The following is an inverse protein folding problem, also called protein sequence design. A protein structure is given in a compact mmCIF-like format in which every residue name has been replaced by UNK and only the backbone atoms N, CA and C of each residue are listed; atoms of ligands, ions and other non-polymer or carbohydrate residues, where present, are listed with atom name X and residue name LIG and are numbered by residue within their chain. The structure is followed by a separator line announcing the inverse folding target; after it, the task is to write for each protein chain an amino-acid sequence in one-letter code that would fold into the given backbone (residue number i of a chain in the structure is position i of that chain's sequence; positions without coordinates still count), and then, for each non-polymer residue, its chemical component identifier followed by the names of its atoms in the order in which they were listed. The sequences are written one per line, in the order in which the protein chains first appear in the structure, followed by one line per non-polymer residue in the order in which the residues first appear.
data_IF_951696506015
#
_entry.id   IF_951696506015
#
_cell.length_a   1.000
_cell.length_b   1.000
_cell.length_c   1.000
_cell.angle_alpha   90.00
_cell.angle_beta   90.00
_cell.angle_gamma   90.00
#
_symmetry.space_group_name_H-M   'P 1'
#
loop_
_entity.id
_entity.type
_entity.pdbx_description
1 polymer ?
#
# COMPACT_ATOMS: atom_id res chain seq x y z
N UNK A 1 -31.80 -11.85 -19.42
CA UNK A 1 -31.58 -11.52 -18.63
C UNK A 1 -30.29 -11.96 -17.70
N UNK A 2 -29.82 -13.06 -17.76
CA UNK A 2 -28.85 -14.07 -17.74
C UNK A 2 -27.66 -13.76 -17.76
N UNK A 3 -27.72 -12.96 -19.48
CA UNK A 3 -26.25 -12.64 -19.91
C UNK A 3 -26.25 -11.02 -19.05
N UNK A 4 -27.39 -10.56 -18.35
CA UNK A 4 -26.43 -9.12 -17.97
C UNK A 4 -26.36 -9.44 -16.64
N UNK A 5 -26.76 -10.45 -15.79
CA UNK A 5 -26.23 -10.95 -14.72
C UNK A 5 -24.93 -11.14 -14.41
N UNK A 6 -24.65 -12.21 -15.39
CA UNK A 6 -23.56 -12.92 -15.73
C UNK A 6 -22.18 -11.81 -16.21
N UNK A 7 -22.65 -10.66 -16.85
CA UNK A 7 -21.71 -9.53 -17.35
C UNK A 7 -21.43 -8.13 -16.04
N UNK A 8 -22.34 -8.48 -15.42
CA UNK A 8 -22.46 -7.26 -14.10
C UNK A 8 -21.90 -8.24 -13.19
N UNK A 9 -21.74 -9.76 -12.82
CA UNK A 9 -20.62 -10.25 -11.96
C UNK A 9 -19.63 -10.05 -12.04
N UNK A 10 -18.87 -10.35 -14.04
CA UNK A 10 -17.57 -10.07 -14.65
C UNK A 10 -17.21 -8.77 -13.90
N UNK A 11 -18.01 -7.75 -14.25
CA UNK A 11 -18.06 -6.44 -13.96
C UNK A 11 -17.49 -5.87 -12.61
N UNK A 12 -18.31 -6.32 -12.00
CA UNK A 12 -17.77 -6.26 -10.08
C UNK A 12 -16.59 -6.94 -9.86
N UNK A 13 -16.40 -7.95 -10.58
CA UNK A 13 -15.14 -8.61 -9.90
C UNK A 13 -13.82 -8.24 -10.54
N UNK A 14 -13.94 -7.36 -11.82
CA UNK A 14 -13.11 -6.11 -12.25
C UNK A 14 -12.76 -4.90 -11.42
N UNK A 15 -14.17 -4.60 -10.74
CA UNK A 15 -14.13 -3.54 -9.91
C UNK A 15 -12.80 -3.60 -8.21
N UNK A 16 -12.37 -4.69 -8.13
CA UNK A 16 -11.80 -5.21 -7.02
C UNK A 16 -10.22 -5.84 -7.10
N UNK A 17 -9.34 -4.88 -6.64
CA UNK A 17 -8.42 -5.11 -6.77
C UNK A 17 -8.04 -6.33 -6.43
N UNK A 18 -6.88 -7.93 -6.99
CA UNK A 18 -6.70 -8.96 -6.40
C UNK A 18 -6.18 -8.79 -4.82
N UNK A 19 -5.30 -7.62 -4.31
CA UNK A 19 -4.78 -8.19 -2.90
C UNK A 19 -6.28 -7.68 -1.97
N UNK A 20 -7.24 -7.06 -2.80
CA UNK A 20 -8.91 -6.40 -1.84
C UNK A 20 -9.59 -7.81 -1.75
N UNK A 21 -9.27 -8.75 -3.16
CA UNK A 21 -10.31 -9.63 -2.83
C UNK A 21 -9.76 -10.94 -2.43
N UNK A 22 -8.91 -11.05 -2.12
CA UNK A 22 -8.07 -12.06 -1.45
C UNK A 22 -8.07 -11.67 0.11
N UNK A 23 -8.39 -10.34 0.39
CA UNK A 23 -8.73 -9.88 1.73
C UNK A 23 -10.40 -10.05 1.98
N UNK A 24 -11.18 -9.92 0.93
CA UNK A 24 -12.12 -9.96 1.81
C UNK A 24 -12.86 -11.20 1.42
N UNK A 25 -12.18 -12.32 0.59
CA UNK A 25 -12.30 -14.00 0.79
C UNK A 25 -12.10 -14.35 2.09
N UNK A 26 -10.80 -13.88 2.86
CA UNK A 26 -10.61 -13.84 4.15
C UNK A 26 -11.56 -13.46 5.30
N UNK A 27 -12.46 -12.42 5.16
CA UNK A 27 -13.08 -11.76 5.89
C UNK A 27 -14.21 -12.61 6.02
N UNK A 28 -14.52 -12.99 4.65
CA UNK A 28 -16.10 -13.82 4.66
C UNK A 28 -15.66 -15.27 4.83
N UNK A 29 -14.59 -15.81 4.93
CA UNK A 29 -14.61 -17.02 5.96
C UNK A 29 -14.20 -17.08 6.84
N UNK A 30 -13.75 -15.67 7.94
CA UNK A 30 -13.62 -15.62 9.30
C UNK A 30 -15.20 -15.44 9.98
N UNK A 31 -15.99 -14.89 9.09
CA UNK A 31 -17.33 -14.56 9.41
C UNK A 31 -18.45 -16.17 9.15
N UNK A 32 -18.37 -16.98 8.60
CA UNK A 32 -18.75 -17.97 8.31
C UNK A 32 -18.23 -18.57 9.38
N UNK A 33 -17.10 -18.99 9.49
CA UNK A 33 -16.33 -19.41 11.47
C UNK A 33 -16.78 -19.19 12.01
N UNK A 34 -16.65 -18.15 12.69
CA UNK A 34 -17.54 -16.99 13.75
C UNK A 34 -19.13 -17.93 13.78
N UNK A 35 -19.92 -17.91 12.38
CA UNK A 35 -21.49 -17.87 12.67
C UNK A 35 -21.38 -19.55 13.13
N UNK A 36 -20.78 -20.67 12.71
CA UNK A 36 -20.79 -22.19 13.18
C UNK A 36 -20.04 -21.98 14.43
N UNK A 37 -18.92 -21.53 14.28
CA UNK A 37 -18.47 -21.73 16.34
C UNK A 37 -19.40 -21.10 17.17
N UNK A 38 -20.64 -20.40 17.05
CA UNK A 38 -21.62 -19.89 18.07
C UNK A 38 -22.98 -20.15 17.68
N UNK A 39 -23.22 -21.22 16.21
CA UNK A 39 -24.25 -21.52 16.13
C UNK A 39 -25.31 -20.45 15.25
N UNK A 40 -24.92 -19.63 14.66
CA UNK A 40 -25.41 -18.44 14.39
C UNK A 40 -26.27 -18.80 12.84
N UNK A 41 -27.29 -18.19 12.79
CA UNK A 41 -27.34 -17.81 11.15
C UNK A 41 -26.40 -17.29 10.19
N UNK A 42 -26.17 -18.07 9.29
CA UNK A 42 -25.26 -17.19 8.20
C UNK A 42 -25.90 -15.53 7.53
N UNK A 43 -27.13 -15.48 7.89
CA UNK A 43 -27.58 -13.98 7.57
C UNK A 43 -27.33 -13.07 8.39
N UNK A 44 -26.28 -12.60 7.69
CA UNK A 44 -25.99 -11.04 8.59
C UNK A 44 -27.24 -10.19 8.68
N UNK A 45 -27.07 -10.31 10.06
CA UNK A 45 -28.48 -9.50 10.64
C UNK A 45 -27.79 -8.10 11.51
N UNK A 46 -28.04 -6.85 11.62
CA UNK A 46 -27.56 -5.61 12.46
C UNK A 46 -26.87 -6.41 14.27
N UNK A 47 -27.45 -7.55 14.80
CA UNK A 47 -27.18 -8.16 16.16
C UNK A 47 -26.19 -8.91 15.39
N UNK A 48 -25.81 -9.69 14.32
CA UNK A 48 -24.58 -10.68 14.13
C UNK A 48 -23.88 -9.95 14.05
N UNK A 49 -23.96 -8.96 13.14
CA UNK A 49 -22.48 -8.36 12.34
C UNK A 49 -21.77 -7.45 14.27
N UNK A 50 -22.95 -6.99 15.01
CA UNK A 50 -22.17 -6.69 16.27
C UNK A 50 -21.77 -7.55 17.40
N UNK A 51 -21.90 -9.02 17.20
CA UNK A 51 -21.50 -9.75 18.08
C UNK A 51 -20.06 -10.26 17.20
N UNK A 52 -20.33 -10.19 15.60
CA UNK A 52 -18.94 -10.35 15.33
C UNK A 52 -17.86 -9.41 15.36
N UNK A 53 -18.19 -8.02 15.62
CA UNK A 53 -17.42 -6.78 15.24
C UNK A 53 -16.75 -7.21 17.16
N UNK A 54 -17.65 -7.12 17.80
CA UNK A 54 -17.03 -7.86 19.64
C UNK A 54 -16.12 -8.98 19.38
N UNK A 55 -16.70 -9.82 19.06
CA UNK A 55 -15.53 -11.37 18.86
C UNK A 55 -14.23 -10.66 17.98
N UNK A 56 -14.50 -10.13 17.07
CA UNK A 56 -12.78 -9.99 15.82
C UNK A 56 -12.03 -8.97 17.03
N UNK A 57 -12.40 -7.86 17.68
CA UNK A 57 -12.28 -6.77 17.97
C UNK A 57 -11.32 -7.40 18.81
N UNK A 58 -11.68 -8.41 19.27
CA UNK A 58 -10.70 -8.98 20.76
C UNK A 58 -8.88 -9.98 20.04
N UNK A 59 -9.45 -9.92 18.61
CA UNK A 59 -8.11 -10.82 17.97
C UNK A 59 -7.42 -10.19 17.12
N UNK A 60 -8.01 -8.78 16.67
CA UNK A 60 -7.16 -8.16 15.55
C UNK A 60 -7.68 -7.01 15.76
N UNK A 61 -6.81 -6.33 15.11
CA UNK A 61 -7.16 -4.83 15.25
C UNK A 61 -8.40 -3.94 14.29
N UNK A 62 -9.26 -2.97 14.95
CA UNK A 62 -10.58 -2.41 15.05
C UNK A 62 -10.29 -1.87 13.29
N UNK A 63 -9.07 -1.74 12.35
CA UNK A 63 -9.14 -1.37 11.24
C UNK A 63 -9.38 -2.37 10.40
N UNK A 64 -8.64 -3.43 10.84
CA UNK A 64 -8.61 -4.98 10.11
C UNK A 64 -10.41 -5.11 10.17
N UNK A 65 -10.67 -5.54 11.02
CA UNK A 65 -12.37 -5.22 11.63
C UNK A 65 -13.28 -4.89 10.55
N UNK A 66 -12.96 -3.78 10.18
CA UNK A 66 -13.59 -2.45 9.34
C UNK A 66 -13.56 -3.12 8.35
N UNK A 67 -12.50 -2.91 7.79
CA UNK A 67 -11.83 -3.82 6.24
C UNK A 67 -13.07 -5.30 6.26
N UNK A 68 -13.02 -5.91 7.30
CA UNK A 68 -13.54 -7.33 7.24
C UNK A 68 -14.95 -7.02 6.96
N UNK A 69 -15.93 -5.92 8.02
CA UNK A 69 -17.06 -5.96 7.33
C UNK A 69 -17.44 -5.45 6.04
N UNK A 70 -16.54 -4.90 5.44
CA UNK A 70 -17.01 -4.58 3.72
C UNK A 70 -16.55 -5.66 3.29
N UNK A 71 -15.80 -6.61 3.32
CA UNK A 71 -15.43 -7.87 2.56
C UNK A 71 -16.89 -8.54 1.96
N UNK A 72 -17.30 -8.79 3.90
CA UNK A 72 -18.36 -9.34 3.82
C UNK A 72 -19.44 -8.99 3.63
N UNK A 73 -19.96 -7.55 3.48
CA UNK A 73 -20.64 -7.07 2.81
C UNK A 73 -20.55 -7.14 1.03
N UNK A 74 -19.46 -7.15 0.68
CA UNK A 74 -19.39 -7.39 -0.69
C UNK A 74 -19.64 -8.75 -1.16
N UNK A 75 -19.06 -9.67 -1.06
CA UNK A 75 -19.21 -10.96 -1.37
C UNK A 75 -20.35 -11.76 -0.44
N UNK A 76 -21.32 -10.92 0.85
CA UNK A 76 -22.51 -11.75 0.94
C UNK A 76 -23.89 -10.89 0.57
N UNK A 77 -23.48 -9.86 -0.24
CA UNK A 77 -25.06 -8.98 -0.82
C UNK A 77 -25.55 -9.66 -1.64
N UNK A 78 -25.07 -10.25 -2.96
CA UNK A 78 -25.52 -10.84 -4.03
C UNK A 78 -26.68 -12.63 -3.40
N UNK A 79 -26.52 -13.00 -1.89
CA UNK A 79 -27.12 -13.46 -1.26
C UNK A 79 -27.93 -13.07 -0.92
N UNK A 80 -27.66 -11.72 0.06
CA UNK A 80 -28.18 -10.79 1.34
C UNK A 80 -28.30 -9.58 0.95
N UNK A 81 -29.49 -8.57 0.09
CA UNK A 81 -29.30 -7.74 -0.29
C UNK A 81 -29.41 -6.82 1.16
N UNK A 82 -30.21 -7.01 2.08
CA UNK A 82 -30.55 -6.48 2.76
C UNK A 82 -28.78 -6.12 3.93
N UNK A 83 -27.86 -6.65 3.68
CA UNK A 83 -26.37 -6.27 4.28
C UNK A 83 -25.93 -4.86 4.35
N UNK A 84 -25.88 -4.18 3.44
CA UNK A 84 -25.81 -3.16 3.23
C UNK A 84 -26.12 -1.99 4.17
N UNK A 85 -27.28 -2.12 3.97
CA UNK A 85 -28.84 -1.24 5.20
C UNK A 85 -28.20 -1.71 6.76
N UNK A 86 -28.10 -3.73 7.01
CA UNK A 86 -27.99 -4.07 8.45
C UNK A 86 -26.61 -3.49 8.97
N UNK A 87 -25.17 -3.11 7.71
CA UNK A 87 -23.96 -2.90 8.45
C UNK A 87 -24.18 -0.90 8.74
N UNK A 88 -24.79 -0.53 7.73
CA UNK A 88 -25.23 0.83 7.94
C UNK A 88 -26.48 1.19 9.30
N UNK A 89 -26.70 0.06 10.08
CA UNK A 89 -27.34 -0.35 11.41
C UNK A 89 -26.75 0.70 12.54
N UNK A 90 -27.42 1.80 13.28
CA UNK A 90 -27.37 2.74 14.08
C UNK A 90 -26.52 1.48 15.16
N UNK A 91 -26.80 0.22 15.59
CA UNK A 91 -26.09 -0.70 16.48
C UNK A 91 -25.10 -1.12 16.23
N UNK A 92 -24.68 -1.42 14.61
CA UNK A 92 -22.97 -1.82 14.24
C UNK A 92 -21.84 -0.41 14.66
N UNK A 93 -22.85 0.55 13.77
CA UNK A 93 -21.63 1.95 13.67
C UNK A 93 -21.56 2.38 15.59
N UNK A 94 -22.59 2.35 16.36
CA UNK A 94 -22.46 1.92 17.97
C UNK A 94 -21.45 1.04 18.38
N UNK A 95 -21.52 0.06 18.35
CA UNK A 95 -20.62 -1.43 18.32
C UNK A 95 -19.29 -0.85 17.94
N UNK A 96 -19.29 0.07 16.93
CA UNK A 96 -17.81 -0.19 16.40
C UNK A 96 -17.07 1.37 17.11
N UNK A 97 -17.92 2.18 17.13
CA UNK A 97 -17.34 3.06 17.92
C UNK A 97 -17.25 2.90 19.14
N UNK A 98 -17.88 1.85 20.00
CA UNK A 98 -17.77 1.22 21.25
C UNK A 98 -16.56 0.51 21.73
N UNK A 99 -15.98 -0.14 20.61
CA UNK A 99 -14.68 -1.13 20.57
C UNK A 99 -13.64 -0.11 20.33
N UNK A 100 -14.14 1.25 19.80
CA UNK A 100 -12.54 1.79 19.61
C UNK A 100 -12.40 2.50 20.90
N UNK A 101 -13.26 2.71 21.61
CA UNK A 101 -12.91 3.44 23.02
C UNK A 101 -12.48 2.60 24.20
N UNK A 102 -13.02 1.28 24.04
CA UNK A 102 -12.63 -0.05 24.52
C UNK A 102 -10.81 -0.40 23.96
N UNK A 103 -10.26 0.29 23.06
CA UNK A 103 -9.00 -0.61 22.68
C UNK A 103 -8.09 0.54 23.06
N UNK A 104 -7.07 0.17 23.35
CA UNK A 104 -5.71 1.01 23.62
C UNK A 104 -5.22 1.62 22.34
N UNK A 105 -4.30 2.29 22.06
CA UNK A 105 -4.03 3.17 20.71
C UNK A 105 -3.42 2.36 19.80
N UNK A 106 -3.81 1.98 18.79
CA UNK A 106 -2.94 1.81 17.77
C UNK A 106 -1.49 2.15 17.99
N UNK A 107 -0.58 1.37 18.05
CA UNK A 107 0.40 1.17 17.79
C UNK A 107 1.21 1.42 16.15
N UNK A 108 1.08 3.06 15.89
CA UNK A 108 2.07 3.31 14.69
C UNK A 108 3.38 3.31 14.65
N UNK A 109 3.63 2.46 13.66
CA UNK A 109 5.13 2.70 12.98
C UNK A 109 6.08 4.59 13.56
N UNK A 110 7.00 4.47 13.60
CA UNK A 110 7.00 5.99 13.83
C UNK A 110 7.71 6.14 12.26
N UNK A 111 7.55 7.26 12.22
CA UNK A 111 7.95 8.37 11.11
C UNK A 111 9.57 7.97 10.86
N UNK A 112 10.17 8.25 9.07
CA UNK A 112 11.29 8.13 8.69
C UNK A 112 11.56 9.58 8.88
N UNK A 113 12.91 10.03 9.76
CA UNK A 113 13.35 11.27 9.68
C UNK A 113 14.02 11.54 8.20
N UNK A 114 14.43 12.88 8.13
CA UNK A 114 15.09 13.22 7.27
C UNK A 114 16.62 13.23 7.58
N UNK A 115 16.86 13.24 8.94
CA UNK A 115 18.60 13.19 9.24
C UNK A 115 18.96 11.16 9.59
N UNK A 116 17.46 10.17 9.20
CA UNK A 116 17.70 9.22 9.34
C UNK A 116 17.91 8.85 7.44
N UNK A 117 17.35 9.38 6.85
CA UNK A 117 17.14 9.40 5.36
C UNK A 117 18.88 9.77 4.65
N UNK A 118 19.33 10.87 5.23
CA UNK A 118 20.73 11.80 5.38
C UNK A 118 21.93 10.59 5.88
N UNK A 119 21.17 9.85 6.95
CA UNK A 119 22.51 9.00 7.64
C UNK A 119 22.39 7.52 6.52
N UNK A 120 21.40 6.89 6.31
CA UNK A 120 21.23 5.94 5.33
C UNK A 120 22.15 6.05 3.76
N UNK A 121 21.87 7.59 3.31
CA UNK A 121 22.24 8.26 1.67
C UNK A 121 24.31 8.09 2.55
N UNK A 122 24.51 8.83 3.38
CA UNK A 122 26.17 8.76 3.56
C UNK A 122 26.64 7.63 3.83
N UNK A 123 26.39 6.65 4.45
CA UNK A 123 26.35 5.07 4.21
C UNK A 123 26.43 4.47 3.01
N UNK A 124 25.74 4.59 2.26
CA UNK A 124 25.28 3.72 0.85
C UNK A 124 25.98 4.61 -0.56
N UNK A 125 26.19 6.22 -0.74
CA UNK A 125 26.28 6.35 -1.67
C UNK A 125 27.08 6.49 -2.37
N UNK A 126 28.46 5.82 -2.02
CA UNK A 126 29.81 5.15 -2.78
C UNK A 126 29.46 4.34 -3.12
N UNK A 127 28.86 2.98 -2.51
CA UNK A 127 27.99 1.85 -2.83
C UNK A 127 28.50 1.50 -4.59
N UNK A 128 29.26 0.39 -4.68
CA UNK A 128 29.26 -0.24 -6.35
C UNK A 128 28.23 -1.10 -6.02
N UNK A 129 27.71 -1.99 -5.24
CA UNK A 129 26.83 -2.80 -5.05
C UNK A 129 25.91 -2.33 -5.68
N UNK A 130 25.10 -2.76 -6.59
CA UNK A 130 23.97 -2.96 -7.60
C UNK A 130 22.23 -2.91 -6.49
N UNK A 131 22.58 -3.88 -5.20
CA UNK A 131 21.24 -3.87 -4.79
C UNK A 131 21.22 -2.57 -3.45
N UNK A 132 22.60 -2.29 -3.39
CA UNK A 132 22.52 -1.22 -2.32
C UNK A 132 22.25 0.09 -2.81
N UNK A 133 22.26 0.43 -4.60
CA UNK A 133 22.30 1.53 -4.95
C UNK A 133 20.62 1.60 -5.08
N UNK A 134 19.84 -0.04 -5.78
CA UNK A 134 18.55 -0.15 -5.38
C UNK A 134 17.76 0.23 -4.37
N UNK A 135 18.45 0.17 -3.12
CA UNK A 135 17.70 0.20 -1.95
C UNK A 135 17.76 1.51 -1.82
N UNK A 136 18.60 2.00 -1.86
CA UNK A 136 18.98 3.44 -1.62
C UNK A 136 18.26 4.50 -2.86
N UNK A 137 17.53 4.39 -3.87
CA UNK A 137 16.89 4.80 -5.28
C UNK A 137 15.68 4.66 -4.64
N UNK A 138 15.00 3.63 -4.12
CA UNK A 138 13.51 2.64 -3.55
C UNK A 138 13.16 3.94 -2.60
N UNK A 139 14.31 3.92 -2.05
CA UNK A 139 13.78 5.08 -0.41
C UNK A 139 14.19 6.36 -0.52
N UNK A 140 14.73 7.10 -2.07
CA UNK A 140 14.72 8.19 -2.23
C UNK A 140 13.58 8.81 -3.10
N UNK A 141 12.90 7.83 -3.85
CA UNK A 141 11.71 7.85 -4.56
C UNK A 141 10.55 8.10 -3.67
N UNK A 142 10.60 7.04 -2.77
CA UNK A 142 9.57 6.72 -2.26
C UNK A 142 9.35 7.87 -0.90
N UNK A 143 10.51 8.77 -0.63
CA UNK A 143 10.57 9.23 0.74
C UNK A 143 9.30 11.03 0.15
N UNK A 144 10.28 11.52 -1.15
CA UNK A 144 9.50 12.70 -1.38
C UNK A 144 8.62 12.15 -2.31
N UNK A 145 8.52 11.58 -2.81
CA UNK A 145 6.98 10.88 -4.36
C UNK A 145 6.34 9.98 -3.17
N UNK A 146 6.12 10.07 -1.71
CA UNK A 146 5.17 9.71 -0.76
C UNK A 146 4.75 8.47 -1.23
N UNK A 147 5.48 7.34 -1.78
CA UNK A 147 4.88 5.79 -2.27
C UNK A 147 4.81 5.01 -1.29
N UNK A 148 3.79 4.72 -1.05
CA UNK A 148 3.70 3.51 -0.54
C UNK A 148 4.77 2.56 -1.01
N UNK A 149 5.03 1.09 -0.19
CA UNK A 149 6.05 0.07 -0.48
C UNK A 149 5.44 -0.53 -1.31
N UNK A 150 3.97 -0.76 -1.34
CA UNK A 150 3.00 -1.56 -2.41
C UNK A 150 3.40 -1.10 -3.85
N UNK A 151 3.52 0.25 -3.67
CA UNK A 151 3.95 0.73 -5.53
C UNK A 151 5.21 0.85 -6.02
N UNK A 152 6.35 0.56 -4.95
CA UNK A 152 7.51 0.39 -5.60
C UNK A 152 8.15 -0.75 -5.24
N UNK A 153 7.35 -2.01 -4.74
CA UNK A 153 7.88 -3.11 -4.48
C UNK A 153 6.60 -3.97 -4.75
N UNK A 154 6.75 -5.23 -5.08
CA UNK A 154 5.88 -6.61 -5.74
C UNK A 154 5.82 -7.20 -4.28
N UNK A 155 4.41 -8.06 -4.57
CA UNK A 155 3.83 -8.83 -3.09
C UNK A 155 4.98 -9.93 -3.16
N UNK A 156 5.44 -10.70 -2.38
CA UNK A 156 5.82 -11.68 -1.78
C UNK A 156 5.12 -12.69 -1.89
N UNK A 157 4.05 -13.00 -1.97
CA UNK A 157 3.31 -14.07 -2.63
C UNK A 157 2.95 -13.54 -4.02
N UNK A 158 3.41 -14.76 -5.11
CA UNK A 158 3.21 -14.80 -6.37
C UNK A 158 1.80 -14.71 -7.06
N UNK A 159 0.96 -15.45 -6.57
CA UNK A 159 -0.43 -15.40 -7.14
C UNK A 159 -1.20 -13.39 -6.84
N UNK A 160 -0.48 -13.01 -6.30
CA UNK A 160 -0.46 -11.28 -5.66
C UNK A 160 0.18 -10.33 -6.22
N UNK A 161 0.87 -11.17 -7.07
CA UNK A 161 1.94 -10.06 -8.30
C UNK A 161 1.06 -9.37 -9.09
N UNK A 162 1.08 -8.20 -9.73
CA UNK A 162 0.35 -7.58 -10.57
C UNK A 162 1.40 -6.90 -11.45
N UNK A 163 2.13 -7.18 -12.59
CA UNK A 163 2.97 -6.87 -13.35
C UNK A 163 2.59 -5.64 -14.15
N UNK A 164 1.00 -5.45 -14.42
CA UNK A 164 0.66 -3.90 -15.15
C UNK A 164 1.10 -2.82 -13.99
N UNK A 165 1.45 -3.42 -12.67
CA UNK A 165 1.30 -2.17 -11.44
C UNK A 165 2.91 -1.68 -11.27
N UNK A 166 3.55 -2.41 -12.42
CA UNK A 166 5.15 -1.85 -12.27
C UNK A 166 5.54 -0.84 -13.01
N UNK A 167 6.70 0.19 -12.11
CA UNK A 167 6.36 1.35 -12.70
C UNK A 167 7.89 1.14 -13.49
N UNK A 168 7.76 1.58 -15.05
CA UNK A 168 8.62 1.11 -16.31
C UNK A 168 9.64 2.38 -16.57
N UNK A 169 11.09 1.37 -16.81
CA UNK A 169 12.11 2.13 -17.04
C UNK A 169 11.90 3.06 -17.74
N UNK A 170 11.45 2.88 -19.18
CA UNK A 170 11.29 3.89 -20.45
C UNK A 170 10.26 5.03 -19.99
N UNK A 171 9.78 4.98 -18.69
CA UNK A 171 8.68 5.94 -18.39
C UNK A 171 9.35 6.54 -17.14
N UNK A 172 10.27 6.93 -17.51
CA UNK A 172 11.11 8.12 -16.59
C UNK A 172 11.63 8.82 -17.00
N UNK A 173 11.54 10.20 -16.73
CA UNK A 173 12.09 11.26 -17.83
C UNK A 173 12.69 12.25 -16.72
N UNK A 174 13.35 12.92 -17.22
CA UNK A 174 14.69 13.80 -16.20
C UNK A 174 13.66 15.66 -16.48
N UNK A 175 13.62 15.98 -15.58
CA UNK A 175 12.84 17.61 -15.45
C UNK A 175 13.47 18.41 -14.84
N UNK A 176 14.89 18.99 -15.54
CA UNK A 176 15.66 20.03 -14.69
C UNK A 176 16.41 19.11 -13.56
N UNK A 177 16.34 19.63 -12.66
CA UNK A 177 16.72 19.09 -11.13
C UNK A 177 15.98 17.91 -10.70
N UNK A 178 14.59 17.63 -10.92
CA UNK A 178 13.98 16.97 -11.00
C UNK A 178 13.57 15.65 -11.74
N UNK A 179 13.21 14.26 -11.15
CA UNK A 179 12.66 13.41 -12.67
C UNK A 179 11.10 13.29 -12.54
N UNK A 180 10.43 12.87 -13.38
CA UNK A 180 9.00 11.97 -13.28
C UNK A 180 8.81 11.20 -13.78
N UNK A 181 8.12 9.99 -13.32
CA UNK A 181 7.59 8.98 -13.84
C UNK A 181 6.11 8.78 -13.86
N UNK A 182 5.30 7.62 -14.58
CA UNK A 182 4.33 7.06 -14.68
C UNK A 182 4.15 5.97 -13.85
N UNK A 183 3.53 6.11 -12.41
CA UNK A 183 2.62 5.31 -11.36
C UNK A 183 1.80 4.39 -12.38
N UNK A 184 1.72 3.15 -12.48
CA UNK A 184 0.45 2.90 -13.57
C UNK A 184 -0.55 2.63 -13.25
N UNK A 185 -0.53 2.15 -11.26
CA UNK A 185 -2.08 2.47 -11.00
C UNK A 185 -1.39 2.64 -9.85
N UNK A 186 -2.86 3.74 -8.89
CA UNK A 186 -2.96 4.21 -7.41
C UNK A 186 -4.28 3.29 -7.17
N UNK A 187 -4.20 2.94 -5.46
CA UNK A 187 -6.00 2.74 -5.10
C UNK A 187 -6.86 3.62 -5.26
N UNK A 188 -6.70 4.86 -5.17
CA UNK A 188 -7.54 6.19 -5.85
C UNK A 188 -7.68 6.06 -7.23
N UNK A 189 -7.17 5.64 -8.04
CA UNK A 189 -7.12 5.84 -9.47
C UNK A 189 -8.74 4.90 -9.94
N UNK A 190 -9.69 6.10 -10.13
CA UNK A 190 -11.40 4.93 -10.90
C UNK A 190 -10.80 4.95 -12.08
N UNK A 191 -10.20 5.81 -12.49
CA UNK A 191 -9.97 5.82 -14.22
C UNK A 191 -9.26 5.36 -15.00
N UNK A 192 -7.83 4.26 -14.33
CA UNK A 192 -6.98 3.46 -14.70
C UNK A 192 -5.88 4.21 -15.50
N UNK A 193 -5.83 5.42 -15.71
CA UNK A 193 -4.95 6.05 -16.05
C UNK A 193 -3.43 6.21 -15.52
N UNK A 194 -3.14 5.24 -14.73
CA UNK A 194 -1.98 6.21 -13.63
C UNK A 194 -1.79 7.64 -13.04
N UNK A 195 -0.63 8.12 -12.64
CA UNK A 195 -0.46 8.85 -12.06
C UNK A 195 0.99 9.43 -12.38
N UNK A 196 1.28 11.17 -13.25
CA UNK A 196 2.68 10.90 -13.41
C UNK A 196 3.09 11.60 -12.12
N UNK A 197 4.19 11.22 -11.21
CA UNK A 197 4.69 11.76 -9.87
C UNK A 197 6.13 12.18 -10.62
N UNK A 198 6.07 13.34 -9.95
CA UNK A 198 7.92 14.18 -9.93
C UNK A 198 7.80 14.32 -8.68
N UNK A 199 9.53 13.82 -8.74
CA UNK A 199 10.23 13.75 -7.29
C UNK A 199 11.69 14.45 -7.48
N UNK A 200 11.07 15.67 -6.33
CA UNK A 200 11.51 17.01 -6.17
C UNK A 200 12.69 16.59 -5.33
N UNK A 201 13.96 17.47 -4.64
CA UNK A 201 14.72 17.46 -3.52
C UNK A 201 13.64 18.00 -2.66
N UNK A 202 13.01 17.56 -1.18
CA UNK A 202 13.01 18.27 0.15
C UNK A 202 14.44 18.85 0.74
N UNK A 203 14.11 19.84 1.32
CA UNK A 203 15.01 20.60 2.33
C UNK A 203 15.33 19.63 3.00
N UNK A 204 16.76 19.67 3.52
CA UNK A 204 17.43 18.49 4.34
C UNK A 204 17.96 17.04 3.72
N UNK A 205 17.09 16.70 2.82
CA UNK A 205 17.30 15.48 2.20
C UNK A 205 18.35 15.41 1.16
N UNK A 206 18.96 14.20 0.58
CA UNK A 206 19.73 13.60 -0.26
C UNK A 206 19.41 14.04 -1.88
N UNK A 207 19.91 14.97 -2.76
CA UNK A 207 19.58 15.16 -4.34
C UNK A 207 19.09 13.50 -4.57
N UNK A 208 17.29 13.43 -4.99
CA UNK A 208 17.06 12.07 -5.56
C UNK A 208 17.68 12.23 -7.38
N UNK A 209 18.24 13.02 -7.64
CA UNK A 209 18.47 12.73 -8.94
C UNK A 209 19.79 12.13 -9.40
N UNK A 210 20.79 12.34 -8.09
CA UNK A 210 22.26 11.52 -8.83
C UNK A 210 21.94 10.13 -8.00
N UNK A 211 21.07 9.87 -7.24
CA UNK A 211 20.90 8.52 -6.34
C UNK A 211 20.17 7.78 -7.36
N UNK A 212 19.46 8.28 -8.18
CA UNK A 212 18.47 7.54 -9.47
C UNK A 212 19.44 7.11 -10.49
N UNK A 213 20.01 8.32 -10.86
CA UNK A 213 20.96 8.39 -12.15
C UNK A 213 21.89 7.37 -11.92
N UNK A 214 22.59 7.05 -11.03
CA UNK A 214 23.74 5.69 -10.11
C UNK A 214 23.21 4.36 -10.54
N UNK A 215 21.85 4.20 -9.88
CA UNK A 215 20.79 3.07 -9.99
C UNK A 215 20.77 3.12 -11.29
N UNK A 216 20.11 3.88 -12.34
CA UNK A 216 20.11 3.49 -13.65
C UNK A 216 20.97 3.15 -14.55
N UNK A 217 21.89 3.67 -14.43
CA UNK A 217 23.28 3.52 -14.95
C UNK A 217 23.93 1.92 -14.39
N UNK A 218 23.57 1.14 -13.31
CA UNK A 218 24.05 0.03 -13.19
C UNK A 218 23.19 -0.90 -13.47
N UNK A 219 21.78 -0.42 -13.19
CA UNK A 219 20.55 -1.74 -14.37
C UNK A 219 20.88 -1.50 -15.60
N UNK A 220 21.49 -0.35 -16.35
CA UNK A 220 21.06 -0.65 -17.96
C UNK A 220 22.35 -1.03 -18.25
N UNK A 221 23.64 -1.82 -17.35
CA UNK A 221 24.68 -2.18 -17.63
C UNK A 221 24.80 -3.95 -17.58
N UNK A 222 23.52 -3.73 -16.34
CA UNK A 222 23.22 -5.43 -16.09
C UNK A 222 21.97 -5.88 -16.72
N UNK A 223 20.83 -5.21 -17.13
CA UNK A 223 19.64 -5.34 -17.78
C UNK A 223 19.19 -4.91 -19.00
N UNK A 224 19.99 -4.62 -19.75
CA UNK A 224 19.46 -3.79 -21.07
C UNK A 224 18.66 -3.76 -21.68
N UNK A 225 17.97 -5.08 -21.59
CA UNK A 225 16.50 -5.16 -22.31
C UNK A 225 15.59 -5.41 -21.62
N UNK A 226 15.46 -5.14 -19.71
CA UNK A 226 14.37 -5.14 -18.65
C UNK A 226 13.88 -3.89 -18.76
N UNK A 227 12.21 -4.15 -18.56
CA UNK A 227 11.70 -3.06 -18.78
C UNK A 227 11.25 -2.36 -17.67
N UNK A 228 11.40 -3.42 -16.61
CA UNK A 228 11.06 -3.12 -15.37
C UNK A 228 12.12 -2.08 -14.56
N UNK A 229 11.69 -0.90 -14.04
CA UNK A 229 12.57 -0.29 -13.23
C UNK A 229 13.59 -0.88 -11.87
N UNK A 230 12.74 -1.61 -11.67
CA UNK A 230 13.09 -2.09 -10.22
C UNK A 230 13.66 -3.28 -10.19
N UNK A 231 14.65 -3.79 -10.26
CA UNK A 231 15.36 -5.11 -10.69
C UNK A 231 16.78 -5.23 -9.79
N UNK A 232 16.40 -6.26 -8.29
CA UNK A 232 17.51 -6.76 -8.23
C UNK A 232 19.06 -7.37 -9.02
N UNK A 233 20.14 -7.80 -8.39
CA UNK A 233 21.62 -7.89 -9.15
C UNK A 233 21.50 -9.10 -9.62
N UNK A 234 20.08 -10.01 -8.78
CA UNK A 234 20.08 -11.52 -9.78
C UNK A 234 18.95 -10.92 -10.60
N UNK A 235 18.20 -9.83 -11.17
CA UNK A 235 17.09 -9.59 -12.10
C UNK A 235 16.34 -9.90 -12.22
N UNK A 236 15.80 -10.63 -10.43
CA UNK A 236 14.22 -10.56 -9.72
C UNK A 236 13.50 -9.09 -9.06
N UNK A 237 12.32 -8.45 -9.70
CA UNK A 237 12.05 -7.32 -8.79
C UNK A 237 12.11 -7.09 -7.27
N UNK A 238 12.01 -6.17 -7.02
CA UNK A 238 12.88 -6.14 -5.28
C UNK A 238 10.77 -6.13 -4.73
N UNK A 239 11.16 -7.28 -3.35
CA UNK A 239 9.60 -7.68 -3.05
C UNK A 239 9.32 -6.81 -1.87
N UNK A 240 8.56 -6.94 -1.31
CA UNK A 240 7.97 -5.97 0.48
C UNK A 240 9.34 -6.93 1.18
N UNK A 241 9.88 -7.86 1.13
CA UNK A 241 10.34 -8.45 2.20
C UNK A 241 11.93 -8.32 1.71
N UNK A 242 12.20 -8.10 0.78
CA UNK A 242 13.45 -7.65 0.59
C UNK A 242 13.85 -6.38 1.09
N UNK A 243 13.09 -5.22 0.50
CA UNK A 243 12.97 -3.77 1.08
C UNK A 243 13.27 -3.62 2.67
N UNK A 244 12.52 -4.91 3.36
CA UNK A 244 12.57 -4.34 4.60
C UNK A 244 13.44 -5.11 5.04
N UNK A 245 13.84 -5.92 4.46
CA UNK A 245 15.41 -6.57 4.98
C UNK A 245 15.98 -5.50 5.12
N UNK A 246 16.92 -4.69 4.11
CA UNK A 246 17.56 -3.81 3.53
C UNK A 246 17.08 -2.93 4.74
N UNK A 247 16.09 -2.29 4.76
CA UNK A 247 15.47 -1.35 6.13
C UNK A 247 15.92 -1.21 7.09
N UNK A 248 15.94 -2.75 7.62
CA UNK A 248 16.19 -2.82 8.83
C UNK A 248 17.72 -3.73 9.28
N UNK A 249 18.57 -3.13 7.98
CA UNK A 249 20.10 -3.27 8.43
C UNK A 249 20.50 -1.49 8.99
N UNK A 250 19.47 -1.02 8.65
CA UNK A 250 19.81 0.51 8.99
C UNK A 250 19.16 1.44 9.88
N UNK A 251 17.88 0.51 10.17
CA UNK A 251 16.62 1.55 10.62
C UNK A 251 16.26 0.45 12.13
N UNK A 252 15.71 0.92 13.18
CA UNK A 252 14.97 0.00 14.26
C UNK A 252 13.56 -0.57 13.64
N UNK A 253 13.38 -1.64 14.73
CA UNK A 253 12.24 -2.22 13.87
C UNK A 253 10.90 -1.38 14.15
N UNK A 254 11.02 0.12 14.74
CA UNK A 254 9.93 0.49 14.45
C UNK A 254 9.30 1.16 13.26
N UNK A 255 10.77 1.34 12.13
CA UNK A 255 10.56 1.91 10.95
C UNK A 255 10.30 0.84 9.98
N UNK A 256 8.99 0.72 8.96
CA UNK A 256 8.55 0.43 8.46
C UNK A 256 8.36 0.99 6.88
N UNK A 257 8.04 0.27 5.69
CA UNK A 257 7.54 0.70 4.37
C UNK A 257 6.05 2.01 4.67
N UNK A 258 5.22 1.86 5.47
CA UNK A 258 4.16 3.12 5.90
C UNK A 258 5.12 4.43 6.97
N UNK A 259 6.17 3.99 7.16
CA UNK A 259 7.15 5.21 7.90
C UNK A 259 7.79 6.28 6.94
N UNK A 260 8.05 5.75 5.61
CA UNK A 260 8.90 6.58 4.48
C UNK A 260 7.10 7.34 4.02
N UNK A 261 6.30 6.96 3.83
CA UNK A 261 5.68 7.65 3.54
C UNK A 261 5.16 9.07 5.07
N UNK A 262 4.59 8.56 5.49
CA UNK A 262 4.66 9.45 6.92
C UNK A 262 5.37 10.44 7.39
N UNK A 263 7.10 10.05 6.88
CA UNK A 263 7.85 10.59 7.23
C UNK A 263 8.08 11.95 6.18
N UNK A 264 7.80 11.51 5.00
CA UNK A 264 7.66 12.31 3.58
C UNK A 264 6.54 13.34 3.65
N UNK A 265 5.47 13.02 3.95
CA UNK A 265 4.51 13.62 4.30
C UNK A 265 4.51 14.57 5.30
N UNK A 266 5.45 14.45 6.92
CA UNK A 266 6.21 15.00 7.43
C UNK A 266 6.84 16.29 7.20
N UNK A 267 7.83 15.99 6.37
CA UNK A 267 9.46 16.96 5.59
C UNK A 267 8.40 17.35 4.68
N UNK A 268 7.76 16.81 3.69
CA UNK A 268 7.06 18.37 3.23
C UNK A 268 5.93 19.42 3.75
N UNK A 269 5.86 18.83 4.76
CA UNK A 269 4.77 20.13 5.44
C UNK A 269 5.52 20.79 6.38
N UNK A 270 6.62 20.28 7.18
CA UNK A 270 7.75 21.64 7.65
C UNK A 270 8.66 21.88 6.56
N UNK A 271 8.45 21.77 5.29
CA UNK A 271 9.01 22.37 4.62
C UNK A 271 8.27 23.73 3.44
N UNK A 272 6.77 23.60 4.06
CA UNK A 272 5.79 24.76 3.59
C UNK A 272 4.80 24.29 2.56
N UNK A 273 5.38 22.96 1.76
CA UNK A 273 4.65 22.80 0.27
C UNK A 273 3.65 22.60 0.42
N UNK A 274 3.23 23.21 -0.63
CA UNK A 274 1.57 23.55 -0.86
C UNK A 274 0.71 22.35 -0.66
N UNK A 275 -0.58 22.25 -0.14
CA UNK A 275 -1.58 21.01 0.41
C UNK A 275 -2.02 20.59 -1.17
N UNK A 276 -2.13 20.85 -1.81
CA UNK A 276 -2.16 20.62 -3.52
C UNK A 276 -1.37 19.29 -3.70
N UNK A 277 0.38 20.20 -3.19
CA UNK A 277 1.35 19.27 -3.92
C UNK A 277 1.23 17.81 -3.16
N UNK A 278 0.91 17.94 -1.82
CA UNK A 278 1.28 17.06 -0.92
C UNK A 278 -0.32 16.24 -0.83
N UNK A 279 -1.37 16.36 -1.37
CA UNK A 279 -1.96 15.35 -2.19
C UNK A 279 -2.32 14.89 -3.26
N UNK A 280 -1.62 15.40 -4.33
CA UNK A 280 -1.75 14.55 -5.38
C UNK A 280 -0.33 14.18 -5.97
N UNK A 281 0.87 14.26 -4.71
CA UNK A 281 1.72 13.20 -4.28
C UNK A 281 1.19 11.97 -3.88
N UNK A 282 0.13 11.51 -3.05
CA UNK A 282 0.32 10.43 -2.43
C UNK A 282 -1.00 10.37 -1.41
N UNK A 283 -1.85 11.24 -1.38
CA UNK A 283 -3.15 11.22 -0.88
C UNK A 283 -4.26 11.05 -1.52
#
# INVERSE_FOLDING_TARGET
MDCLIYECSILLGMAIDNTTAVTYSSANNSYLTFCKLHNLPINPTPKTLSYYIIFQSSHINLKSVTSYLTGICSNLEPFFPEICSNLAATLVKHTLKGALHHRQPTKCKAPLTTVQLQSIFAMLHQSQDHDNMLFLSMLNMGFPGLLHLGERAISNKPDLQDFHKIILHNLLSWVGNDYEFLLPTQKTDTMFEGNHVRISQIIGTPNPQPVMGCYLYSCDQLFPLHPQLWLCNDGSSPTRSWFLHCLYQYCPSEIAGQSIHAGGATALTEAEAPADLIHRAGC
#
